data_IF_330093570799
#
_entry.id   IF_330093570799
#
_cell.length_a   1.000
_cell.length_b   1.000
_cell.length_c   1.000
_cell.angle_alpha   90.00
_cell.angle_beta   90.00
_cell.angle_gamma   90.00
#
_symmetry.space_group_name_H-M   'P 1'
#
loop_
_entity.id
_entity.type
_entity.pdbx_description
1 polymer ?
#
# COMPACT_ATOMS: atom_id res chain seq x y z
N UNK A 1 -14.03 -22.22 22.07
CA UNK A 1 -13.57 -21.03 22.38
C UNK A 1 -14.84 -20.46 20.98
N UNK A 2 -15.72 -19.62 21.74
CA UNK A 2 -16.25 -18.61 20.73
C UNK A 2 -15.41 -17.15 20.67
N UNK A 3 -15.26 -17.42 19.40
CA UNK A 3 -13.98 -16.07 18.97
C UNK A 3 -15.08 -15.36 18.37
N UNK A 4 -15.17 -14.04 19.24
CA UNK A 4 -16.26 -12.96 19.18
C UNK A 4 -15.21 -11.99 17.76
N UNK A 5 -15.83 -12.24 16.54
CA UNK A 5 -15.07 -11.51 15.53
C UNK A 5 -16.14 -10.10 15.37
N UNK A 6 -15.28 -9.33 15.91
CA UNK A 6 -15.87 -7.84 15.45
C UNK A 6 -16.91 -7.61 14.32
N UNK A 7 -18.07 -6.77 14.22
CA UNK A 7 -18.71 -6.06 13.66
C UNK A 7 -18.11 -5.32 12.38
N UNK A 8 -18.25 -4.43 11.75
CA UNK A 8 -17.25 -3.38 11.16
C UNK A 8 -17.50 -1.74 11.77
N UNK A 9 -16.60 -1.50 13.09
CA UNK A 9 -16.73 -0.08 13.32
C UNK A 9 -15.79 1.03 12.96
N UNK A 10 -16.07 2.02 13.20
CA UNK A 10 -15.15 3.34 13.05
C UNK A 10 -14.92 4.27 13.96
N UNK A 11 -14.77 3.78 14.98
CA UNK A 11 -15.06 4.87 16.32
C UNK A 11 -13.75 3.79 17.97
N UNK A 12 -12.85 3.22 16.92
CA UNK A 12 -11.46 2.42 17.86
C UNK A 12 -10.90 3.77 18.62
N UNK A 13 -10.92 3.59 19.74
CA UNK A 13 -9.93 4.12 20.53
C UNK A 13 -8.64 4.41 20.66
N UNK A 14 -7.36 4.55 20.11
CA UNK A 14 -5.57 4.25 20.49
C UNK A 14 -5.40 3.34 21.36
N UNK A 15 -6.16 3.61 23.03
CA UNK A 15 -5.98 2.71 24.12
C UNK A 15 -6.59 1.36 23.45
N UNK A 16 -7.53 1.28 22.69
CA UNK A 16 -7.99 -0.33 21.85
C UNK A 16 -7.24 -0.88 20.93
N UNK A 17 -6.58 -0.04 20.57
CA UNK A 17 -5.61 -0.50 19.48
C UNK A 17 -4.40 -0.69 19.91
N UNK A 18 -3.80 0.09 20.97
CA UNK A 18 -2.43 -0.63 21.78
C UNK A 18 -2.91 -1.76 22.32
N UNK A 19 -3.93 -2.15 23.01
CA UNK A 19 -4.24 -3.59 23.79
C UNK A 19 -4.46 -4.49 23.05
N UNK A 20 -4.35 -4.48 21.31
CA UNK A 20 -4.16 -5.42 20.41
C UNK A 20 -3.16 -5.86 20.02
N UNK A 21 -2.20 -5.03 20.16
CA UNK A 21 -0.35 -5.18 19.90
C UNK A 21 -0.03 -5.47 21.54
N UNK A 22 -0.74 -5.44 22.50
CA UNK A 22 0.14 -6.09 23.71
C UNK A 22 -0.28 -7.46 23.86
N UNK A 23 -1.48 -7.73 23.09
CA UNK A 23 -1.61 -9.21 23.38
C UNK A 23 -0.79 -10.22 23.11
N UNK A 24 -1.13 -11.57 23.44
CA UNK A 24 0.15 -12.51 23.45
C UNK A 24 -0.17 -13.07 21.81
N UNK A 25 1.19 -13.11 21.18
CA UNK A 25 1.55 -12.80 19.93
C UNK A 25 0.65 -13.69 19.44
N UNK A 26 0.82 -14.99 19.67
CA UNK A 26 0.02 -16.37 19.18
C UNK A 26 -1.89 -16.41 19.00
N UNK A 27 -2.09 -15.36 20.60
CA UNK A 27 -3.64 -15.56 20.06
C UNK A 27 -3.93 -13.62 19.49
N UNK A 28 -3.14 -12.80 19.32
CA UNK A 28 -3.75 -11.95 18.40
C UNK A 28 -3.52 -12.30 16.64
N UNK A 29 -2.51 -13.33 16.40
CA UNK A 29 -2.53 -14.02 14.99
C UNK A 29 -3.64 -14.90 14.89
N UNK A 30 -3.89 -15.45 15.64
CA UNK A 30 -5.30 -16.20 15.59
C UNK A 30 -6.73 -15.85 15.41
N UNK A 31 -6.94 -14.98 16.80
CA UNK A 31 -8.07 -14.07 15.87
C UNK A 31 -8.09 -13.55 14.71
N UNK A 32 -6.60 -12.77 14.04
CA UNK A 32 -6.90 -11.60 13.15
C UNK A 32 -7.44 -12.93 12.16
N UNK A 33 -6.85 -14.31 12.15
CA UNK A 33 -6.82 -15.56 11.29
C UNK A 33 -8.63 -15.73 11.09
N UNK A 34 -8.75 -15.65 12.20
CA UNK A 34 -10.72 -16.10 12.39
C UNK A 34 -10.96 -15.07 11.52
N UNK A 35 -10.88 -13.64 12.13
CA UNK A 35 -11.16 -12.74 10.88
C UNK A 35 -11.39 -12.39 9.54
N UNK A 36 -10.05 -13.12 9.56
CA UNK A 36 -10.16 -12.88 7.95
C UNK A 36 -10.54 -14.33 7.05
N UNK A 37 -10.36 -15.42 7.72
CA UNK A 37 -11.81 -16.28 7.05
C UNK A 37 -12.87 -15.87 7.08
N UNK A 38 -13.68 -14.96 7.83
CA UNK A 38 -15.26 -14.88 7.86
C UNK A 38 -15.30 -13.83 6.68
N UNK A 39 -14.23 -13.12 6.55
CA UNK A 39 -14.58 -11.86 5.28
C UNK A 39 -14.09 -12.00 3.53
N UNK A 40 -13.29 -13.10 4.10
CA UNK A 40 -12.37 -13.38 2.21
C UNK A 40 -12.20 -14.70 2.50
N UNK A 41 -11.97 -15.24 1.20
CA UNK A 41 -11.89 -16.49 0.97
C UNK A 41 -10.75 -17.25 1.28
N UNK A 42 -10.66 -17.77 1.89
CA UNK A 42 -9.39 -18.53 2.57
C UNK A 42 -8.39 -18.97 1.44
N UNK A 43 -7.48 -18.78 1.95
CA UNK A 43 -6.16 -19.36 0.60
C UNK A 43 -6.08 -18.40 -0.61
N UNK A 44 -6.61 -17.82 -0.64
CA UNK A 44 -6.89 -16.72 -1.74
C UNK A 44 -6.10 -16.07 -1.49
N UNK A 45 -5.05 -15.34 -2.40
CA UNK A 45 -4.11 -13.77 -2.63
C UNK A 45 -3.86 -12.90 -3.48
N UNK A 46 -4.76 -11.91 -3.66
CA UNK A 46 -4.87 -10.79 -5.08
C UNK A 46 -3.00 -10.85 -5.35
N UNK A 47 -3.23 -11.02 -6.58
CA UNK A 47 -2.02 -10.36 -7.41
C UNK A 47 -2.23 -8.92 -7.92
N UNK A 48 -1.29 -8.34 -7.45
CA UNK A 48 -0.80 -6.83 -8.11
C UNK A 48 0.29 -6.38 -8.97
N UNK A 49 -0.05 -5.79 -9.84
CA UNK A 49 1.71 -5.35 -10.35
C UNK A 49 1.70 -3.79 -10.54
N UNK A 50 2.83 -3.23 -10.37
CA UNK A 50 3.09 -2.29 -10.09
C UNK A 50 4.05 -1.32 -10.91
N UNK A 51 3.66 -0.74 -12.04
CA UNK A 51 4.66 0.19 -13.08
C UNK A 51 4.70 1.54 -12.40
N UNK A 52 5.86 2.00 -12.27
CA UNK A 52 6.39 3.57 -12.40
C UNK A 52 6.50 4.05 -13.37
N UNK A 53 5.37 4.69 -13.93
CA UNK A 53 5.26 5.83 -15.03
C UNK A 53 6.02 6.62 -15.28
N UNK A 54 6.49 7.41 -13.85
CA UNK A 54 6.96 8.60 -13.96
C UNK A 54 7.73 8.44 -12.75
N UNK A 55 9.15 8.12 -12.87
CA UNK A 55 10.29 7.92 -12.10
C UNK A 55 11.16 9.01 -11.36
N UNK A 56 11.44 9.59 -10.25
CA UNK A 56 12.22 10.80 -9.70
C UNK A 56 11.53 11.75 -9.83
N UNK A 57 12.40 12.93 -8.94
CA UNK A 57 11.84 14.21 -9.57
C UNK A 57 10.98 14.85 -8.80
N UNK A 58 10.41 14.07 -7.76
CA UNK A 58 9.61 14.44 -6.58
C UNK A 58 9.49 15.55 -5.48
N UNK A 59 8.91 16.73 -5.41
CA UNK A 59 9.34 17.99 -5.16
C UNK A 59 8.62 17.38 -3.45
N UNK A 60 7.97 16.75 -3.41
CA UNK A 60 8.27 16.19 -1.71
C UNK A 60 9.47 15.36 -0.93
N UNK A 61 9.60 15.68 0.40
CA UNK A 61 11.02 15.55 1.15
C UNK A 61 10.83 14.21 2.08
N UNK A 62 10.17 13.21 1.34
CA UNK A 62 9.42 12.04 2.53
C UNK A 62 10.72 11.32 2.83
N UNK A 63 11.59 11.23 4.00
CA UNK A 63 12.71 10.62 4.84
C UNK A 63 13.28 9.22 3.75
N UNK A 64 11.88 8.45 3.38
CA UNK A 64 12.29 7.34 3.03
C UNK A 64 12.36 7.00 1.42
N UNK A 65 11.66 8.15 0.80
CA UNK A 65 11.48 7.82 -0.63
C UNK A 65 12.99 8.41 -1.66
N UNK A 66 13.60 7.42 -2.28
CA UNK A 66 14.51 7.78 -3.40
C UNK A 66 14.10 8.52 -4.36
N UNK A 67 13.04 8.74 -4.46
CA UNK A 67 11.95 9.44 -5.78
C UNK A 67 12.10 11.51 -5.54
N UNK A 68 12.34 11.48 -4.42
CA UNK A 68 12.60 12.84 -4.00
C UNK A 68 13.70 13.64 -4.70
N UNK A 69 12.99 14.71 -4.88
CA UNK A 69 13.78 15.51 -5.67
C UNK A 69 15.44 16.30 -5.06
N UNK A 70 14.88 16.06 -3.56
CA UNK A 70 15.61 16.50 -2.57
C UNK A 70 16.93 15.78 -2.16
N UNK A 71 16.70 14.17 -2.48
CA UNK A 71 17.71 13.51 -2.40
C UNK A 71 18.85 13.04 -3.93
N UNK A 72 18.20 13.09 -4.70
CA UNK A 72 18.67 12.58 -6.07
C UNK A 72 19.98 12.63 -6.17
N UNK A 73 20.92 13.38 -5.85
CA UNK A 73 22.61 13.42 -5.71
C UNK A 73 22.67 12.39 -4.80
N UNK A 74 22.05 12.25 -3.83
CA UNK A 74 22.70 11.31 -2.90
C UNK A 74 22.30 9.71 -3.24
N UNK A 75 21.05 9.99 -3.96
CA UNK A 75 20.99 8.62 -3.98
C UNK A 75 21.00 7.88 -5.73
N UNK A 76 21.34 9.30 -6.37
CA UNK A 76 22.02 8.64 -7.77
C UNK A 76 20.80 8.34 -8.65
N UNK A 77 19.43 8.58 -8.14
CA UNK A 77 18.45 8.70 -8.98
C UNK A 77 17.92 9.61 -10.25
N UNK A 78 18.19 9.11 -11.45
CA UNK A 78 17.46 10.31 -12.42
C UNK A 78 15.97 10.41 -12.80
N UNK A 79 15.92 11.37 -12.85
CA UNK A 79 14.27 11.72 -13.02
C UNK A 79 13.73 11.60 -14.44
N UNK A 80 12.48 10.54 -14.51
CA UNK A 80 12.35 9.91 -15.89
C UNK A 80 11.07 11.02 -16.52
N UNK A 81 11.03 11.29 -17.80
CA UNK A 81 9.47 11.87 -18.31
C UNK A 81 8.16 10.80 -18.15
N UNK A 82 7.23 11.52 -18.10
CA UNK A 82 6.27 10.39 -18.11
C UNK A 82 6.39 9.75 -18.98
N UNK A 83 6.10 7.96 -19.26
CA UNK A 83 6.04 6.86 -19.85
C UNK A 83 4.63 7.33 -20.93
N UNK A 84 5.11 6.72 -22.10
CA UNK A 84 3.81 7.30 -23.35
C UNK A 84 2.65 5.57 -22.92
N UNK A 85 1.92 5.71 -23.53
CA UNK A 85 0.40 5.19 -23.65
C UNK A 85 0.96 3.77 -24.07
N UNK A 86 1.45 3.49 -25.06
CA UNK A 86 1.70 2.21 -26.06
C UNK A 86 3.12 1.44 -24.83
N UNK A 87 3.87 1.93 -24.15
CA UNK A 87 4.65 1.01 -23.06
C UNK A 87 3.78 0.98 -21.86
N UNK A 88 3.08 1.96 -21.65
CA UNK A 88 2.01 1.28 -20.19
C UNK A 88 1.07 0.17 -20.15
N UNK A 89 0.62 0.21 -21.71
CA UNK A 89 0.01 -1.04 -21.95
C UNK A 89 0.26 -1.94 -22.47
N UNK A 90 1.34 -2.04 -22.65
CA UNK A 90 2.99 -3.37 -23.31
C UNK A 90 2.72 -4.00 -21.69
N UNK A 91 3.45 -3.04 -20.81
CA UNK A 91 3.47 -3.49 -19.56
C UNK A 91 2.07 -4.01 -19.03
N UNK A 92 1.13 -3.43 -19.27
CA UNK A 92 0.07 -4.25 -18.12
C UNK A 92 -0.70 -5.49 -18.78
N UNK A 93 -0.53 -5.64 -20.49
CA UNK A 93 -0.24 -7.00 -21.12
C UNK A 93 -0.09 -7.63 -20.52
N UNK A 94 1.54 -7.30 -20.46
CA UNK A 94 2.50 -8.39 -19.97
C UNK A 94 1.81 -9.07 -18.23
N UNK A 95 1.96 -7.70 -17.37
CA UNK A 95 0.88 -8.32 -16.22
C UNK A 95 -0.02 -9.15 -16.15
N UNK A 96 -1.37 -8.51 -16.82
CA UNK A 96 -2.39 -9.68 -17.34
C UNK A 96 -1.70 -11.33 -17.29
N UNK A 97 -0.70 -11.35 -18.66
CA UNK A 97 -0.56 -12.60 -18.82
C UNK A 97 0.18 -13.65 -17.65
N UNK A 98 0.73 -12.52 -16.68
CA UNK A 98 1.29 -13.23 -15.77
C UNK A 98 0.23 -13.44 -14.27
N UNK A 99 -1.00 -13.01 -14.63
CA UNK A 99 -2.10 -13.13 -14.07
C UNK A 99 -2.23 -12.43 -12.71
N UNK A 100 -2.17 -11.10 -13.13
CA UNK A 100 -2.12 -9.63 -12.35
C UNK A 100 -3.56 -9.85 -12.67
N UNK A 101 -4.06 -9.34 -11.56
CA UNK A 101 -5.67 -8.82 -11.32
C UNK A 101 -5.85 -7.69 -11.34
N UNK A 102 -4.87 -6.79 -10.79
CA UNK A 102 -4.45 -5.90 -10.60
C UNK A 102 -3.34 -4.56 -11.25
N UNK A 103 -3.79 -3.90 -11.95
CA UNK A 103 -2.35 -3.14 -12.20
C UNK A 103 -2.55 -1.37 -11.86
N UNK A 104 -1.41 -1.38 -11.01
CA UNK A 104 -1.25 -0.27 -10.22
C UNK A 104 -0.18 0.94 -11.18
N UNK A 105 -0.29 1.77 -11.52
CA UNK A 105 0.14 2.87 -12.20
C UNK A 105 0.60 3.97 -11.37
N UNK A 106 2.40 4.31 -10.66
CA UNK A 106 2.38 5.20 -9.67
C UNK A 106 3.42 6.51 -10.27
N UNK A 107 2.95 7.64 -10.07
CA UNK A 107 4.29 8.55 -10.58
C UNK A 107 5.03 9.67 -9.66
N UNK A 108 5.92 9.80 -9.64
CA UNK A 108 6.84 10.70 -8.69
C UNK A 108 6.26 11.88 -8.63
N UNK A 109 5.16 12.27 -8.50
CA UNK A 109 4.60 13.82 -8.16
C UNK A 109 4.33 14.49 -6.94
N UNK A 110 3.93 15.68 -6.57
CA UNK A 110 3.28 16.30 -5.48
C UNK A 110 2.02 15.92 -5.32
N UNK A 111 1.79 16.34 -6.78
CA UNK A 111 0.01 15.93 -7.62
C UNK A 111 0.30 16.35 -9.21
N UNK A 112 -0.36 15.56 -9.94
CA UNK A 112 -0.88 15.89 -11.51
C UNK A 112 -0.62 16.35 -11.91
N UNK A 113 -0.10 17.40 -13.10
CA UNK A 113 -0.58 18.91 -13.70
C UNK A 113 -1.17 18.36 -14.78
N UNK A 114 -2.39 19.02 -14.75
CA UNK A 114 -3.14 19.41 -15.64
C UNK A 114 -3.19 18.71 -17.18
N UNK A 115 -2.18 19.34 -17.80
CA UNK A 115 -1.72 18.96 -18.76
C UNK A 115 -1.05 17.30 -19.20
N UNK A 116 -1.13 16.97 -18.28
CA UNK A 116 -0.40 14.93 -17.98
C UNK A 116 -2.25 14.52 -17.39
N UNK A 117 -2.97 14.97 -17.35
CA UNK A 117 -3.89 14.21 -16.92
C UNK A 117 -4.77 13.34 -18.19
N UNK A 118 -4.49 14.04 -19.32
CA UNK A 118 -5.33 13.68 -20.77
C UNK A 118 -4.78 11.89 -20.93
N UNK A 119 -3.02 12.28 -20.96
CA UNK A 119 -2.21 11.32 -20.45
C UNK A 119 -2.62 10.08 -20.13
N UNK A 120 -3.19 10.84 -18.37
CA UNK A 120 -2.92 9.55 -17.41
C UNK A 120 -4.74 8.85 -17.54
N UNK A 121 -6.06 9.75 -18.16
CA UNK A 121 -7.12 9.18 -18.30
C UNK A 121 -7.01 7.86 -19.36
N UNK A 122 -6.09 8.43 -20.31
CA UNK A 122 -6.09 7.48 -21.19
C UNK A 122 -5.10 5.92 -21.20
N UNK A 123 -4.43 6.13 -20.12
CA UNK A 123 -3.75 5.07 -19.79
C UNK A 123 -5.06 4.18 -18.67
N UNK A 124 -5.73 4.88 -17.89
CA UNK A 124 -6.32 4.20 -17.05
C UNK A 124 -7.60 3.76 -18.22
N UNK A 125 -8.21 3.72 -19.26
CA UNK A 125 -8.92 3.81 -19.84
C UNK A 125 -8.45 2.37 -20.67
N UNK A 126 -7.16 2.51 -21.22
CA UNK A 126 -6.52 1.41 -21.96
C UNK A 126 -6.53 0.07 -21.41
N UNK A 127 -6.26 0.20 -20.03
CA UNK A 127 -5.76 -0.81 -18.58
C UNK A 127 -7.18 -1.25 -18.34
N UNK A 128 -7.90 -0.21 -18.31
CA UNK A 128 -8.83 -1.01 -17.84
C UNK A 128 -10.04 -1.82 -19.02
N UNK A 129 -10.02 -1.33 -20.25
CA UNK A 129 -10.27 -1.96 -21.40
C UNK A 129 -9.86 -3.59 -21.56
N UNK A 130 -8.53 -3.81 -21.03
CA UNK A 130 -7.91 -5.16 -21.05
C UNK A 130 -8.83 -6.08 -20.04
N UNK A 131 -9.44 -5.35 -19.07
CA UNK A 131 -10.22 -6.30 -17.78
C UNK A 131 -9.24 -6.26 -16.68
N UNK A 132 -8.36 -5.64 -16.37
CA UNK A 132 -7.60 -5.20 -15.34
C UNK A 132 -7.96 -4.37 -14.24
N UNK A 133 -8.10 -4.41 -12.94
CA UNK A 133 -8.62 -3.47 -11.77
C UNK A 133 -7.59 -2.53 -12.26
N UNK A 134 -7.68 -1.31 -11.83
CA UNK A 134 -6.51 0.13 -12.69
C UNK A 134 -6.81 0.51 -11.25
N UNK A 135 -5.12 1.42 -10.83
CA UNK A 135 -5.26 1.88 -9.57
C UNK A 135 -4.04 3.19 -9.84
N UNK A 136 -4.11 4.11 -9.38
CA UNK A 136 -3.33 5.06 -9.45
C UNK A 136 -2.61 5.37 -8.34
N UNK A 137 -1.16 6.40 -8.29
CA UNK A 137 -0.66 6.53 -6.98
C UNK A 137 0.34 8.08 -7.57
N UNK A 138 -0.85 9.22 -7.93
CA UNK A 138 -0.27 10.44 -8.65
C UNK A 138 -0.20 11.90 -7.53
N UNK A 139 0.21 11.42 -6.02
CA UNK A 139 0.63 12.72 -4.94
C UNK A 139 -1.26 13.14 -4.53
N UNK A 140 -1.24 13.80 -4.32
CA UNK A 140 -2.40 14.34 -4.08
C UNK A 140 -3.44 15.19 -5.37
N UNK A 141 -4.60 14.76 -4.94
CA UNK A 141 -5.67 15.43 -6.01
C UNK A 141 -6.65 16.20 -5.60
N UNK A 142 -6.98 17.47 -6.77
CA UNK A 142 -8.21 18.01 -6.58
C UNK A 142 -9.61 17.57 -6.83
N UNK A 143 -10.79 18.12 -6.20
CA UNK A 143 -11.95 17.50 -6.61
C UNK A 143 -12.28 17.10 -7.92
N UNK A 144 -11.83 18.09 -8.99
CA UNK A 144 -12.29 17.39 -10.40
C UNK A 144 -11.17 16.59 -10.81
N UNK A 145 -9.67 16.68 -10.33
CA UNK A 145 -9.04 15.53 -10.58
C UNK A 145 -9.31 14.27 -10.45
N UNK A 146 -9.59 14.11 -9.27
CA UNK A 146 -10.77 12.93 -8.80
C UNK A 146 -11.52 12.43 -9.80
N UNK A 147 -12.69 13.29 -9.93
CA UNK A 147 -13.94 12.95 -10.62
C UNK A 147 -13.10 12.88 -12.24
N UNK A 148 -12.41 13.58 -12.95
CA UNK A 148 -11.77 13.20 -13.95
C UNK A 148 -11.51 11.52 -14.05
N UNK A 149 -10.47 11.14 -12.77
CA UNK A 149 -10.28 9.74 -13.33
C UNK A 149 -11.35 8.71 -12.86
N UNK A 150 -12.58 9.33 -12.20
CA UNK A 150 -13.46 8.13 -11.98
C UNK A 150 -14.40 8.40 -13.37
N UNK A 151 -14.50 9.34 -14.40
CA UNK A 151 -15.29 9.23 -15.07
C UNK A 151 -14.42 8.49 -16.46
N UNK A 152 -12.92 8.34 -16.26
CA UNK A 152 -12.19 7.25 -16.75
C UNK A 152 -12.70 6.11 -16.60
N UNK A 153 -12.82 5.67 -15.27
CA UNK A 153 -12.95 4.26 -14.87
C UNK A 153 -11.92 3.52 -14.05
N UNK A 154 -11.58 4.65 -13.02
CA UNK A 154 -10.64 4.66 -12.33
C UNK A 154 -10.86 3.51 -10.90
N UNK A 155 -10.65 2.11 -11.14
CA UNK A 155 -10.95 1.34 -9.68
C UNK A 155 -10.81 1.98 -8.14
N UNK A 156 -9.24 2.30 -8.32
CA UNK A 156 -8.78 2.24 -6.96
C UNK A 156 -7.56 3.82 -6.99
N UNK A 157 -7.87 4.70 -5.83
CA UNK A 157 -6.26 5.06 -5.79
C UNK A 157 -5.82 5.14 -4.48
N UNK A 158 -3.96 5.13 -4.70
CA UNK A 158 -3.48 4.91 -3.97
C UNK A 158 -2.77 6.01 -2.94
N UNK A 159 -3.06 6.24 -1.87
CA UNK A 159 -3.01 6.97 -1.20
C UNK A 159 -2.32 7.32 0.41
N UNK A 160 -0.97 7.11 0.54
CA UNK A 160 -0.83 5.82 1.96
C UNK A 160 -0.83 7.36 2.94
N UNK A 161 -1.21 7.27 4.38
CA UNK A 161 -1.07 8.13 5.55
C UNK A 161 0.33 8.14 5.85
N UNK A 162 1.12 6.92 5.78
CA UNK A 162 2.27 6.88 6.00
C UNK A 162 2.63 6.41 7.00
N UNK A 163 2.31 7.35 8.28
CA UNK A 163 2.24 6.85 9.72
C UNK A 163 1.34 7.75 10.26
N UNK A 164 0.95 7.75 11.72
CA UNK A 164 0.18 8.86 12.88
C UNK A 164 0.48 10.15 12.24
N UNK A 165 -0.77 10.67 12.60
CA UNK A 165 -0.69 12.23 12.68
C UNK A 165 0.37 12.63 13.32
N UNK A 166 1.25 12.25 14.64
CA UNK A 166 2.27 12.26 15.72
C UNK A 166 3.50 12.84 14.77
N UNK A 167 3.38 11.02 14.45
CA UNK A 167 4.86 11.33 13.81
C UNK A 167 5.38 11.43 12.21
N UNK A 168 4.36 11.70 11.86
CA UNK A 168 4.25 11.83 10.03
C UNK A 168 5.00 13.60 10.23
N UNK A 169 5.11 14.27 10.73
CA UNK A 169 5.95 15.68 10.45
C UNK A 169 7.36 15.54 10.60
N UNK A 170 7.83 14.10 11.57
CA UNK A 170 8.62 13.80 11.28
C UNK A 170 9.49 13.14 10.10
N UNK A 171 8.56 13.08 9.24
CA UNK A 171 9.31 11.88 8.31
C UNK A 171 8.62 12.75 7.01
N UNK A 172 8.03 13.79 6.40
CA UNK A 172 7.78 14.75 5.96
C UNK A 172 7.13 15.89 6.24
N UNK A 173 7.86 16.84 5.51
CA UNK A 173 7.52 18.53 5.94
C UNK A 173 7.34 19.33 4.85
N UNK A 174 7.01 18.80 3.90
CA UNK A 174 6.41 19.89 2.25
C UNK A 174 4.30 19.45 1.77
N UNK A 175 4.16 18.38 3.08
CA UNK A 175 3.11 18.45 3.18
C UNK A 175 2.14 18.36 4.18
N UNK A 176 1.18 18.14 5.07
CA UNK A 176 0.09 17.87 5.83
C UNK A 176 0.04 16.65 6.27
N UNK A 177 -0.46 15.96 7.30
CA UNK A 177 -0.91 14.52 7.06
C UNK A 177 -3.26 15.46 7.03
N UNK A 178 -3.24 16.50 6.88
CA UNK A 178 -4.70 16.89 6.92
C UNK A 178 -4.53 16.52 5.27
N UNK A 179 -3.77 17.16 4.12
CA UNK A 179 -3.68 17.00 2.96
C UNK A 179 -3.93 15.79 2.56
N UNK A 180 -3.24 14.78 3.19
CA UNK A 180 -3.63 13.53 2.83
C UNK A 180 -4.89 13.02 3.12
N UNK A 181 -5.85 13.32 4.28
CA UNK A 181 -7.27 13.15 4.38
C UNK A 181 -7.90 13.48 3.55
N UNK A 182 -7.85 15.31 3.04
CA UNK A 182 -8.49 15.51 1.99
C UNK A 182 -8.52 15.14 0.46
N UNK A 183 -7.34 14.52 0.23
CA UNK A 183 -7.06 13.86 -0.78
C UNK A 183 -7.75 12.33 -0.80
N UNK A 184 -8.03 11.82 0.49
CA UNK A 184 -8.76 10.50 0.67
C UNK A 184 -9.93 10.97 0.15
N UNK A 185 -10.83 12.05 0.71
CA UNK A 185 -12.01 12.77 0.65
C UNK A 185 -12.54 12.81 -0.64
N UNK A 186 -11.46 13.66 -1.41
CA UNK A 186 -11.70 13.62 -2.94
C UNK A 186 -12.14 12.40 -3.64
N UNK A 187 -11.00 11.76 -3.43
CA UNK A 187 -10.96 10.27 -4.13
C UNK A 187 -12.51 9.46 -3.58
N UNK A 188 -12.85 9.14 -2.29
CA UNK A 188 -13.86 8.72 -2.02
C UNK A 188 -15.53 9.75 -2.71
N UNK A 189 -15.57 10.78 -2.73
CA UNK A 189 -16.70 11.52 -3.13
C UNK A 189 -16.56 11.11 -4.95
N UNK A 190 -15.70 11.32 -5.25
CA UNK A 190 -15.67 10.78 -6.79
C UNK A 190 -16.22 9.73 -7.00
N UNK A 191 -16.00 8.25 -6.05
CA UNK A 191 -16.57 7.34 -6.40
C UNK A 191 -15.17 6.14 -6.48
N UNK A 192 -14.36 6.63 -6.14
CA UNK A 192 -13.20 5.94 -6.49
C UNK A 192 -13.06 4.86 -5.26
N UNK A 193 -12.41 3.65 -5.28
CA UNK A 193 -11.99 2.95 -4.21
C UNK A 193 -10.78 3.55 -3.02
N UNK A 194 -10.33 3.34 -1.93
CA UNK A 194 -9.61 3.53 -1.31
C UNK A 194 -8.45 2.87 -1.17
N UNK A 195 -7.26 3.03 -1.49
CA UNK A 195 -6.04 2.14 -1.10
C UNK A 195 -5.33 3.05 -0.28
N UNK A 196 -5.19 2.99 0.54
CA UNK A 196 -4.66 3.58 2.38
C UNK A 196 -4.10 3.05 3.33
N UNK A 197 -2.45 2.77 3.45
CA UNK A 197 -1.91 2.66 4.63
C UNK A 197 -1.12 3.64 5.02
N UNK A 198 0.39 2.31 5.33
CA UNK A 198 0.99 2.61 5.82
C UNK A 198 2.70 2.32 5.78
N UNK A 199 3.58 3.26 6.03
CA UNK A 199 5.08 2.00 6.44
C UNK A 199 5.30 2.19 8.06
N UNK A 200 6.15 0.88 7.98
CA UNK A 200 6.29 0.32 9.50
C UNK A 200 8.01 0.63 9.70
N UNK A 201 8.32 0.51 10.55
CA UNK A 201 9.68 0.32 10.51
C UNK A 201 10.93 2.02 9.84
N UNK A 202 10.05 3.16 10.23
CA UNK A 202 10.71 3.93 9.95
C UNK A 202 11.54 4.68 11.37
N UNK A 203 11.37 4.16 12.32
CA UNK A 203 11.93 4.64 13.56
C UNK A 203 10.56 4.62 14.82
N UNK A 204 9.34 4.76 13.90
CA UNK A 204 8.03 4.88 14.81
C UNK A 204 7.73 4.10 16.13
N UNK A 205 7.34 4.53 16.83
CA UNK A 205 6.91 3.62 18.16
C UNK A 205 5.78 2.50 17.91
N UNK A 206 5.73 1.68 18.96
CA UNK A 206 4.26 1.18 18.37
C UNK A 206 3.09 1.80 18.84
N UNK A 207 2.69 3.06 19.64
CA UNK A 207 1.92 3.86 19.44
C UNK A 207 1.47 4.80 18.23
N UNK A 208 2.74 5.08 17.64
CA UNK A 208 2.57 6.03 16.43
C UNK A 208 1.77 4.78 15.34
N UNK A 209 2.11 3.27 15.26
CA UNK A 209 1.62 2.29 14.43
C UNK A 209 0.20 2.01 15.06
N UNK A 210 -0.25 2.23 16.05
CA UNK A 210 -1.54 2.37 16.42
C UNK A 210 -2.52 3.55 16.20
N UNK A 211 -2.12 4.74 16.22
CA UNK A 211 -2.28 5.80 15.89
C UNK A 211 -2.48 5.98 14.26
N UNK A 212 -1.90 4.70 13.59
CA UNK A 212 -2.15 4.93 11.96
C UNK A 212 -2.82 4.05 11.64
N UNK A 213 -3.01 3.41 12.70
CA UNK A 213 -3.93 2.12 12.60
C UNK A 213 -5.82 2.52 12.75
N UNK A 214 -6.02 2.94 14.13
CA UNK A 214 -6.78 4.27 14.42
C UNK A 214 -6.95 5.13 13.34
N UNK A 215 -6.54 5.94 12.64
CA UNK A 215 -6.49 6.77 11.44
C UNK A 215 -7.73 5.90 9.85
N UNK A 216 -7.34 4.97 10.17
CA UNK A 216 -7.35 4.47 8.67
C UNK A 216 -8.47 3.55 9.04
N UNK A 217 -8.99 3.25 10.47
CA UNK A 217 -9.92 2.31 10.86
C UNK A 217 -11.03 3.11 11.01
N UNK A 218 -11.05 4.38 11.68
CA UNK A 218 -11.98 5.59 12.18
C UNK A 218 -12.32 6.63 10.99
N UNK A 219 -11.88 5.93 9.74
CA UNK A 219 -12.31 7.03 8.09
C UNK A 219 -13.94 6.43 8.33
N UNK A 220 -14.85 7.68 7.71
CA UNK A 220 -15.95 7.39 7.40
C UNK A 220 -16.64 6.20 6.67
N UNK A 221 -15.55 5.21 6.20
CA UNK A 221 -15.33 3.94 5.09
C UNK A 221 -13.93 3.45 5.27
N UNK A 222 -13.70 2.47 5.92
CA UNK A 222 -12.65 1.86 5.45
C UNK A 222 -12.29 1.86 4.24
N UNK A 223 -10.82 1.67 4.23
CA UNK A 223 -10.13 1.39 2.84
C UNK A 223 -10.41 0.04 2.04
N UNK A 224 -10.36 0.44 1.08
CA UNK A 224 -11.18 -1.25 0.61
C UNK A 224 -9.83 -2.01 0.75
N UNK A 225 -8.48 -1.05 0.11
CA UNK A 225 -7.12 -1.81 0.26
C UNK A 225 -6.85 -1.25 1.10
N UNK A 226 -5.42 -2.07 2.19
CA UNK A 226 -4.67 -1.22 3.05
C UNK A 226 -3.15 -2.22 3.15
N UNK A 227 -2.62 -0.93 2.02
CA UNK A 227 -0.96 -1.96 1.89
C UNK A 227 -0.17 -1.37 3.43
N UNK A 228 0.38 -2.62 3.81
CA UNK A 228 1.20 -2.16 5.21
C UNK A 228 2.57 -2.59 4.42
N UNK A 229 3.48 -1.56 4.08
CA UNK A 229 5.01 -1.53 3.84
C UNK A 229 6.01 -1.93 5.25
N UNK A 230 7.00 -2.71 4.83
CA UNK A 230 8.10 -2.98 5.41
C UNK A 230 9.02 -1.59 5.06
N UNK A 231 9.86 -0.81 5.85
CA UNK A 231 10.66 0.16 5.08
C UNK A 231 11.92 -0.60 4.61
N UNK A 232 11.89 0.01 3.35
CA UNK A 232 12.86 -0.64 2.38
C UNK A 232 14.01 0.34 2.60
N UNK A 233 15.26 0.52 3.16
CA UNK A 233 16.18 1.00 3.46
C UNK A 233 16.83 1.62 2.00
N UNK A 234 17.15 2.70 1.60
CA UNK A 234 17.50 2.96 0.46
C UNK A 234 18.81 4.30 0.47
N UNK A 235 19.94 3.53 0.48
CA UNK A 235 21.30 4.49 0.23
C UNK A 235 21.05 5.70 -0.33
N UNK A 236 21.36 6.68 0.68
CA UNK A 236 21.32 8.21 -0.18
C UNK A 236 19.70 8.87 0.30
N UNK A 237 19.06 8.10 1.10
CA UNK A 237 17.95 8.62 2.27
C UNK A 237 18.44 8.95 3.23
N UNK A 238 17.30 9.70 4.33
CA UNK A 238 17.48 10.23 5.31
C UNK A 238 17.77 8.76 6.60
N UNK A 239 16.56 7.67 6.17
CA UNK A 239 16.38 6.68 6.93
C UNK A 239 17.31 5.49 6.06
N UNK A 240 18.07 5.58 5.74
CA UNK A 240 18.77 4.58 5.40
C UNK A 240 19.92 3.87 6.52
N UNK A 241 19.92 4.08 7.34
CA UNK A 241 20.62 3.84 8.59
C UNK A 241 19.68 3.50 9.77
N UNK A 242 18.20 3.55 9.92
CA UNK A 242 17.38 3.38 11.01
C UNK A 242 17.28 1.96 10.74
N UNK A 243 17.13 1.25 12.39
CA UNK A 243 17.08 0.05 12.99
C UNK A 243 15.82 -0.74 12.28
N UNK A 244 16.54 -1.60 11.52
CA UNK A 244 15.13 -2.74 11.38
C UNK A 244 14.21 -3.03 12.16
N UNK A 245 12.38 -2.98 11.53
CA UNK A 245 11.67 -3.30 12.63
C UNK A 245 11.86 -5.30 13.06
N UNK A 246 11.64 -5.35 14.15
CA UNK A 246 11.64 -6.79 14.48
C UNK A 246 10.32 -7.64 13.43
N UNK A 247 10.78 -8.59 13.00
CA UNK A 247 9.68 -8.92 11.99
C UNK A 247 8.14 -9.37 12.42
N UNK A 248 8.39 -10.55 13.93
CA UNK A 248 7.11 -10.36 14.63
C UNK A 248 6.41 -9.07 14.86
N UNK A 249 6.79 -7.65 15.45
CA UNK A 249 6.31 -6.44 15.48
C UNK A 249 5.32 -5.84 14.35
N UNK A 250 5.93 -6.45 12.74
CA UNK A 250 5.58 -6.27 11.50
C UNK A 250 4.47 -7.25 11.28
N UNK A 251 4.62 -8.60 11.72
CA UNK A 251 3.50 -9.52 11.53
C UNK A 251 2.04 -9.01 13.07
N UNK A 252 2.32 -8.40 13.42
CA UNK A 252 1.28 -7.85 15.03
C UNK A 252 0.79 -6.46 14.06
N UNK A 253 1.45 -5.64 13.05
CA UNK A 253 0.62 -4.62 12.40
C UNK A 253 -0.21 -5.08 11.33
N UNK A 254 -0.02 -6.22 10.86
CA UNK A 254 -0.91 -6.74 10.12
C UNK A 254 -2.02 -7.45 10.22
N UNK A 255 -1.71 -8.18 11.89
CA UNK A 255 -3.27 -8.57 12.46
C UNK A 255 -3.77 -7.31 13.24
N UNK A 256 -3.62 -6.68 13.48
CA UNK A 256 -4.10 -5.02 14.07
C UNK A 256 -4.84 -4.44 13.09
N UNK A 257 -4.19 -4.47 11.61
CA UNK A 257 -5.02 -3.81 10.78
C UNK A 257 -5.82 -4.74 10.64
N UNK A 258 -6.00 -6.14 10.31
CA UNK A 258 -6.76 -7.15 9.48
C UNK A 258 -8.18 -6.95 10.73
N UNK A 259 -7.79 -7.12 11.90
CA UNK A 259 -9.42 -7.18 13.45
C UNK A 259 -9.61 -5.61 13.14
N UNK A 260 -8.32 -4.56 12.80
CA UNK A 260 -9.79 -3.42 13.01
C UNK A 260 -10.32 -3.47 12.01
N UNK A 261 -10.12 -3.70 10.24
CA UNK A 261 -10.51 -3.11 9.55
C UNK A 261 -10.56 -4.59 8.47
N UNK A 262 -11.89 -5.68 8.99
CA UNK A 262 -11.78 -6.73 8.77
C UNK A 262 -12.04 -6.99 7.50
N UNK A 263 -13.52 -6.18 6.58
CA UNK A 263 -13.68 -6.14 5.43
C UNK A 263 -12.19 -5.40 4.26
N UNK A 264 -11.05 -5.04 4.93
CA UNK A 264 -10.64 -4.34 4.07
C UNK A 264 -9.76 -5.20 3.59
N UNK A 265 -8.84 -5.34 2.36
CA UNK A 265 -8.12 -6.23 1.52
C UNK A 265 -6.38 -5.80 2.05
N UNK A 266 -5.72 -6.48 3.07
CA UNK A 266 -5.27 -6.24 3.98
C UNK A 266 -3.41 -6.68 2.88
N UNK A 267 -2.76 -5.73 2.36
CA UNK A 267 -1.95 -5.96 1.18
C UNK A 267 -0.37 -6.19 1.81
N UNK A 268 0.11 -7.29 2.32
CA UNK A 268 1.61 -7.54 2.25
C UNK A 268 2.87 -6.36 1.04
N UNK A 269 3.06 -5.20 1.41
CA UNK A 269 3.62 -4.52 0.55
C UNK A 269 4.91 -4.78 0.32
N UNK A 270 5.61 -3.53 0.07
CA UNK A 270 7.25 -3.32 -0.10
C UNK A 270 8.22 -3.87 1.31
N UNK A 271 8.98 -4.92 1.10
CA UNK A 271 10.06 -5.02 2.13
C UNK A 271 10.34 -6.43 2.14
N UNK A 272 9.03 -6.98 1.01
CA UNK A 272 9.22 -9.02 0.47
C UNK A 272 10.48 -9.46 0.39
N UNK A 273 11.36 -8.80 -0.05
CA UNK A 273 12.46 -9.27 -0.91
C UNK A 273 13.50 -9.80 0.17
N UNK A 274 13.63 -8.94 1.72
CA UNK A 274 14.44 -9.41 2.50
C UNK A 274 13.81 -10.50 3.35
N UNK A 275 12.30 -10.67 3.51
CA UNK A 275 11.69 -11.74 4.05
C UNK A 275 11.86 -12.88 4.38
N UNK A 276 12.05 -14.23 4.77
CA UNK A 276 12.05 -15.11 4.63
C UNK A 276 11.15 -15.90 4.41
N UNK A 277 10.51 -16.95 4.03
CA UNK A 277 8.86 -17.73 3.27
C UNK A 277 8.53 -17.85 5.00
N UNK A 278 9.40 -17.90 6.08
CA UNK A 278 8.36 -18.07 7.16
C UNK A 278 7.52 -16.75 8.00
N UNK A 279 8.68 -15.81 7.76
CA UNK A 279 7.62 -14.50 7.92
C UNK A 279 6.73 -14.22 7.34
N UNK A 280 7.18 -14.43 5.33
CA UNK A 280 5.61 -14.07 5.10
C UNK A 280 4.28 -14.90 5.06
N UNK A 281 4.65 -16.37 5.60
CA UNK A 281 3.73 -17.45 6.18
C UNK A 281 3.20 -16.93 7.40
N UNK A 282 3.46 -16.22 8.06
CA UNK A 282 3.30 -15.03 9.26
C UNK A 282 2.25 -14.44 9.00
N UNK A 283 2.93 -13.45 7.76
CA UNK A 283 1.73 -12.43 7.21
C UNK A 283 0.48 -12.82 6.61
N UNK A 284 0.47 -13.92 6.21
CA UNK A 284 -0.36 -14.55 5.05
C UNK A 284 -1.40 -14.94 6.70
N UNK A 285 -0.81 -15.76 7.67
CA UNK A 285 -1.76 -16.47 9.20
C UNK A 285 -2.34 -15.16 9.40
N UNK A 286 -2.01 -13.72 9.78
CA UNK A 286 -2.13 -12.35 10.30
C UNK A 286 -3.06 -11.63 9.20
N UNK A 287 -3.26 -12.14 8.41
CA UNK A 287 -4.34 -12.18 7.62
C UNK A 287 -4.07 -11.30 6.08
N UNK A 288 -2.63 -10.96 5.89
CA UNK A 288 -2.32 -10.34 4.44
C UNK A 288 -3.33 -11.22 3.30
N UNK A 289 -3.81 -10.65 2.03
CA UNK A 289 -4.91 -10.98 1.19
C UNK A 289 -4.26 -10.67 -0.14
N UNK A 290 -2.94 -9.88 -0.21
CA UNK A 290 -3.21 -9.37 -1.27
C UNK A 290 -1.54 -9.01 -1.50
N UNK A 291 -0.44 -9.08 -2.70
CA UNK A 291 0.79 -9.24 -2.80
C UNK A 291 1.06 -8.14 -4.00
N UNK A 292 2.34 -7.35 -4.07
CA UNK A 292 2.55 -7.21 -5.59
C UNK A 292 3.14 -8.08 -5.94
N UNK A 293 3.48 -8.60 -6.98
CA UNK A 293 3.79 -9.49 -8.07
C UNK A 293 5.41 -9.21 -8.84
N UNK A 294 6.27 -9.48 -9.49
CA UNK A 294 7.42 -9.11 -10.47
C UNK A 294 8.46 -8.23 -9.64
N UNK A 295 9.45 -8.47 -10.46
CA UNK A 295 10.87 -8.07 -9.46
C UNK A 295 10.86 -6.87 -9.34
N UNK A 296 10.42 -5.59 -9.18
CA UNK A 296 10.29 -4.50 -8.87
C UNK A 296 9.02 -3.79 -8.58
N UNK A 297 8.85 -3.15 -7.51
CA UNK A 297 8.30 -2.13 -6.83
C UNK A 297 9.00 -0.68 -7.35
N UNK A 298 7.93 0.05 -7.86
CA UNK A 298 8.61 1.68 -8.21
C UNK A 298 10.06 1.86 -8.58
N UNK A 299 10.66 1.79 -7.08
CA UNK A 299 12.08 2.00 -7.90
C UNK A 299 13.15 0.65 -6.99
N UNK A 300 12.65 -0.07 -6.20
CA UNK A 300 13.01 -0.97 -5.42
C UNK A 300 12.70 -2.35 -5.97
N UNK A 301 13.81 -2.88 -5.31
CA UNK A 301 13.51 -4.46 -5.62
C UNK A 301 12.04 -5.31 -5.29
N UNK A 302 11.80 -6.58 -5.48
CA UNK A 302 10.39 -7.32 -5.18
C UNK A 302 11.17 -8.64 -5.29
N UNK A 303 10.20 -9.88 -4.24
CA UNK A 303 11.03 -11.07 -4.98
C UNK A 303 10.96 -11.68 -6.02
N UNK A 304 10.12 -11.40 -7.16
CA UNK A 304 10.03 -11.52 -8.65
C UNK A 304 8.71 -12.62 -8.86
N UNK A 305 8.52 -13.56 -9.58
CA UNK A 305 7.46 -14.19 -10.20
C UNK A 305 7.95 -15.78 -9.63
N UNK A 306 9.16 -15.87 -9.66
CA UNK A 306 9.25 -17.61 -9.77
C UNK A 306 9.31 -17.88 -8.15
N UNK A 307 9.91 -16.87 -6.84
CA UNK A 307 9.65 -17.11 -5.80
C UNK A 307 8.48 -17.23 -5.26
N UNK A 308 7.52 -16.09 -5.67
CA UNK A 308 6.11 -16.23 -5.41
C UNK A 308 5.25 -16.61 -5.68
N UNK A 309 5.82 -18.02 -6.94
CA UNK A 309 4.93 -18.81 -7.00
C UNK A 309 5.35 -19.99 -6.51
N UNK A 310 6.81 -20.36 -6.07
CA UNK A 310 7.51 -21.26 -5.14
C UNK A 310 7.14 -21.14 -4.03
N UNK A 311 6.59 -19.93 -2.88
CA UNK A 311 6.20 -19.50 -1.70
C UNK A 311 4.65 -19.90 -1.81
N UNK A 312 3.82 -19.77 -2.80
CA UNK A 312 2.13 -20.02 -3.20
C UNK A 312 1.96 -21.76 -2.95
N UNK A 313 3.11 -22.26 -3.53
CA UNK A 313 3.20 -23.73 -3.31
C UNK A 313 3.55 -24.30 -2.23
N UNK A 314 4.55 -23.54 -1.75
CA UNK A 314 4.86 -24.58 -0.25
C UNK A 314 3.37 -23.96 0.40
N UNK A 315 2.84 -23.26 0.54
CA UNK A 315 1.67 -23.03 1.07
C UNK A 315 0.29 -23.39 1.42
N UNK A 316 -0.01 -23.98 0.11
CA UNK A 316 -1.10 -23.94 -0.75
C UNK A 316 -2.11 -22.88 -1.34
N UNK A 317 -1.44 -21.62 -1.22
CA UNK A 317 -1.96 -20.66 -1.93
C UNK A 317 -2.21 -20.57 -3.32
N UNK A 318 -3.76 -20.04 -2.92
CA UNK A 318 -3.83 -19.72 -4.21
C UNK A 318 -3.98 -18.32 -4.77
N UNK A 319 -4.02 -17.85 -6.85
CA UNK A 319 -3.68 -16.35 -6.70
C UNK A 319 -4.82 -16.33 -7.08
N UNK A 320 -5.87 -14.85 -7.05
CA UNK A 320 -7.43 -14.32 -7.21
C UNK A 320 -7.53 -12.96 -7.63
#
# INVERSE_FOLDING_TARGET
MNIHVPDTRHDWSREEVLALFDRPFMDLVFEAQAVHRRYHTANEVQLSQLLSIKTGGCAEDCAYCPQAQKFAKDTGLKASKLMGLDAVLSAARAAKDAGASRFCMGAAWTRPKDRDLDDIVQMVEGVGAMGLQTCMTLGMLEDYQAKRLADAGLDYYNHNLDSSPEYYKEIITTRTFEERLDTLEHVRAAGINVCSGGIVGMGESRDDRAGMIVSLANLPQHPQSVPINRLVRVKGTPLAEVQEIDGLEFVRTIAVARITMPRSTVRLSAGRETMSDELQALCFMAGAASIFRGEKLLTTPNPGEDRDSALFEKLGLTAA
#
